data_IF_482687140320
#
_entry.id   IF_482687140320
#
_cell.length_a   1.000
_cell.length_b   1.000
_cell.length_c   1.000
_cell.angle_alpha   90.00
_cell.angle_beta   90.00
_cell.angle_gamma   90.00
#
_symmetry.space_group_name_H-M   'P 1'
#
loop_
_entity.id
_entity.type
_entity.pdbx_description
1 polymer ?
#
# COMPACT_ATOMS: atom_id res chain seq x y z
N UNK A 1 -9.04 -6.20 15.76
CA UNK A 1 -9.35 -4.13 16.71
C UNK A 1 -8.17 -3.89 16.54
N UNK A 2 -7.72 -2.57 15.40
CA UNK A 2 -6.69 -1.95 15.19
C UNK A 2 -6.77 -0.45 15.88
N UNK A 3 -5.55 -0.19 16.07
CA UNK A 3 -5.43 1.42 16.67
C UNK A 3 -5.59 2.49 15.42
N UNK A 4 -6.55 1.90 14.42
CA UNK A 4 -6.68 3.43 13.20
C UNK A 4 -7.65 3.94 13.78
N UNK A 5 -7.59 5.51 13.71
CA UNK A 5 -9.16 5.98 14.25
C UNK A 5 -10.13 5.76 13.40
N UNK A 6 -10.01 5.60 12.14
CA UNK A 6 -11.20 5.16 11.53
C UNK A 6 -11.64 3.75 12.08
N UNK A 7 -13.20 3.22 12.05
CA UNK A 7 -13.81 1.98 12.32
C UNK A 7 -14.19 1.33 11.41
N UNK A 8 -13.77 0.18 11.24
CA UNK A 8 -14.57 -0.79 10.29
C UNK A 8 -15.62 -1.43 10.68
N UNK A 9 -16.46 -1.24 9.53
CA UNK A 9 -18.18 -1.82 10.21
C UNK A 9 -18.58 -3.01 10.76
N UNK A 10 -17.47 -4.12 10.31
CA UNK A 10 -17.08 -5.44 11.44
C UNK A 10 -16.93 -4.80 13.19
N UNK A 11 -17.03 -3.98 13.26
CA UNK A 11 -16.76 -3.41 14.74
C UNK A 11 -17.81 -3.14 14.96
N UNK A 12 -18.92 -2.65 14.37
CA UNK A 12 -20.14 -2.80 15.14
C UNK A 12 -20.85 -4.35 15.11
N UNK A 13 -20.69 -5.19 14.57
CA UNK A 13 -21.88 -6.83 14.49
C UNK A 13 -21.02 -7.12 15.80
N UNK A 14 -19.59 -7.02 15.95
CA UNK A 14 -18.81 -7.63 17.20
C UNK A 14 -19.60 -6.93 18.35
N UNK A 15 -19.70 -5.04 18.16
CA UNK A 15 -20.04 -4.66 19.39
C UNK A 15 -21.34 -5.06 19.61
N UNK A 16 -22.57 -5.46 18.97
CA UNK A 16 -23.44 -5.30 19.45
C UNK A 16 -23.85 -7.13 19.79
N UNK A 17 -22.88 -7.90 19.27
CA UNK A 17 -22.25 -9.31 19.66
C UNK A 17 -22.15 -9.01 21.68
N UNK A 18 -21.57 -8.06 21.76
CA UNK A 18 -20.92 -8.05 23.22
C UNK A 18 -22.07 -7.54 24.19
N UNK A 19 -22.78 -6.65 23.44
CA UNK A 19 -23.83 -5.87 24.73
C UNK A 19 -25.12 -6.83 24.75
N UNK A 20 -25.13 -7.73 23.91
CA UNK A 20 -26.56 -8.91 24.20
C UNK A 20 -25.80 -10.25 25.23
N UNK A 21 -23.96 -9.99 24.84
CA UNK A 21 -23.97 -10.88 25.95
C UNK A 21 -23.51 -10.29 27.45
N UNK A 22 -23.08 -9.23 27.35
CA UNK A 22 -23.25 -8.63 28.81
C UNK A 22 -24.83 -8.42 29.41
N UNK A 23 -25.42 -8.15 28.50
CA UNK A 23 -27.22 -7.98 29.53
C UNK A 23 -27.64 -9.23 29.76
N UNK A 24 -27.34 -10.69 28.95
CA UNK A 24 -27.93 -11.80 29.00
C UNK A 24 -26.96 -12.10 30.79
N UNK A 25 -25.75 -11.98 30.51
CA UNK A 25 -24.84 -12.14 31.73
C UNK A 25 -25.20 -11.53 33.35
N UNK A 26 -25.47 -10.49 32.99
CA UNK A 26 -25.88 -9.46 34.03
C UNK A 26 -27.32 -9.85 34.30
N UNK A 27 -28.54 -9.84 33.36
CA UNK A 27 -29.93 -10.02 33.48
C UNK A 27 -29.93 -11.82 34.30
N UNK A 28 -29.02 -13.10 34.05
CA UNK A 28 -28.96 -13.91 34.22
C UNK A 28 -28.36 -14.03 36.11
N UNK A 29 -27.39 -13.67 35.99
CA UNK A 29 -26.71 -13.60 37.23
C UNK A 29 -27.66 -12.03 38.55
N UNK A 30 -28.51 -11.09 38.07
CA UNK A 30 -28.97 -10.42 38.64
C UNK A 30 -30.27 -11.29 39.52
N UNK A 31 -30.59 -12.23 38.23
CA UNK A 31 -31.81 -12.70 38.64
C UNK A 31 -31.48 -14.06 39.37
N UNK A 32 -30.23 -14.58 39.74
CA UNK A 32 -30.16 -15.67 40.45
C UNK A 32 -30.55 -15.29 41.87
N UNK A 33 -29.37 -14.29 42.00
CA UNK A 33 -28.76 -13.70 43.13
C UNK A 33 -30.02 -12.87 43.77
N UNK A 34 -31.68 -12.72 42.81
CA UNK A 34 -32.59 -11.63 43.14
C UNK A 34 -32.68 -10.21 43.61
N UNK A 35 -31.39 -9.74 43.16
CA UNK A 35 -31.15 -8.54 42.97
C UNK A 35 -31.78 -7.61 41.91
N UNK A 36 -32.40 -6.83 42.65
CA UNK A 36 -32.95 -5.54 41.70
C UNK A 36 -32.49 -4.08 40.65
N UNK A 37 -32.59 -4.50 39.47
CA UNK A 37 -31.77 -3.36 38.75
C UNK A 37 -31.51 -1.91 39.48
N UNK A 38 -32.07 -1.24 40.31
CA UNK A 38 -32.20 -0.51 41.28
C UNK A 38 -31.09 -0.51 42.56
N UNK A 39 -30.82 -1.80 42.78
CA UNK A 39 -29.99 -1.52 44.04
C UNK A 39 -28.49 -2.34 43.19
N UNK A 40 -28.64 -2.70 42.05
CA UNK A 40 -27.62 -2.81 41.13
C UNK A 40 -26.83 -1.55 40.82
N UNK A 41 -27.53 -0.58 40.51
CA UNK A 41 -27.14 0.80 40.20
C UNK A 41 -26.62 1.84 41.88
N UNK A 42 -27.65 1.45 42.38
CA UNK A 42 -26.79 2.01 44.07
C UNK A 42 -25.91 1.80 44.11
N UNK A 43 -25.37 0.09 44.37
CA UNK A 43 -24.27 -0.99 44.30
C UNK A 43 -23.20 -0.14 43.90
N UNK A 44 -23.21 -0.03 42.04
CA UNK A 44 -22.21 0.43 40.53
C UNK A 44 -22.01 1.71 41.74
N UNK A 45 -22.97 3.05 41.82
CA UNK A 45 -22.71 4.67 42.16
C UNK A 45 -21.98 4.73 43.34
N UNK A 46 -22.06 3.65 44.53
CA UNK A 46 -20.93 3.58 45.57
C UNK A 46 -19.60 3.84 45.53
N UNK A 47 -19.16 4.84 46.42
CA UNK A 47 -17.33 4.55 46.76
C UNK A 47 -16.69 3.03 46.61
N UNK A 48 -17.37 2.42 47.67
CA UNK A 48 -16.96 0.97 47.04
C UNK A 48 -16.50 0.52 46.15
N UNK A 49 -17.72 0.78 45.12
CA UNK A 49 -17.17 0.39 43.62
C UNK A 49 -15.99 1.22 42.84
N UNK A 50 -15.74 2.09 43.50
CA UNK A 50 -14.70 2.46 42.77
C UNK A 50 -13.27 2.67 43.25
N UNK A 51 -13.04 1.44 43.96
CA UNK A 51 -11.54 0.68 44.11
C UNK A 51 -10.91 0.28 43.37
N UNK A 52 -9.09 0.66 42.69
CA UNK A 52 -8.59 0.18 41.15
C UNK A 52 -8.72 -1.04 40.90
N UNK A 53 -8.99 -2.57 41.81
CA UNK A 53 -9.33 -3.84 41.31
C UNK A 53 -11.11 -3.75 40.31
N UNK A 54 -12.07 -3.46 41.26
CA UNK A 54 -13.24 -3.38 40.58
C UNK A 54 -13.19 -2.43 39.59
N UNK A 55 -13.12 -1.63 39.05
CA UNK A 55 -12.63 -0.07 38.24
C UNK A 55 -12.47 -1.36 37.21
N UNK A 56 -11.75 -1.78 36.70
CA UNK A 56 -11.12 -2.63 35.68
C UNK A 56 -12.58 -3.40 35.16
N UNK A 57 -12.74 -4.02 36.11
CA UNK A 57 -14.44 -4.93 36.03
C UNK A 57 -15.31 -4.06 35.49
N UNK A 58 -15.49 -3.24 36.04
CA UNK A 58 -16.93 -1.75 35.83
C UNK A 58 -16.38 -1.59 34.65
N UNK A 59 -15.04 -1.25 33.82
CA UNK A 59 -15.23 -0.90 32.76
C UNK A 59 -15.32 -1.73 31.58
N UNK A 60 -15.48 -3.22 32.04
CA UNK A 60 -16.39 -3.93 30.86
C UNK A 60 -17.87 -3.80 30.82
N UNK A 61 -18.33 -3.78 31.68
CA UNK A 61 -19.87 -3.66 31.95
C UNK A 61 -20.15 -2.28 31.56
N UNK A 62 -19.50 -1.40 31.99
CA UNK A 62 -19.20 0.30 30.97
C UNK A 62 -19.14 0.11 29.49
N UNK A 63 -18.26 -0.90 28.94
CA UNK A 63 -18.42 -0.40 27.63
C UNK A 63 -19.08 -1.26 26.50
N UNK A 64 -20.43 -1.67 26.94
CA UNK A 64 -21.52 -2.37 26.55
C UNK A 64 -22.70 -0.60 26.36
N UNK A 65 -22.15 0.08 27.02
CA UNK A 65 -23.50 1.68 26.51
C UNK A 65 -22.00 2.41 25.75
N UNK A 66 -20.69 2.23 25.63
CA UNK A 66 -19.80 3.30 25.16
C UNK A 66 -19.17 1.94 24.59
N UNK A 67 -18.85 3.01 22.77
CA UNK A 67 -18.66 1.81 21.65
C UNK A 67 -16.61 2.47 21.91
N UNK A 68 -16.46 3.28 22.54
CA UNK A 68 -15.30 4.02 21.95
C UNK A 68 -14.40 3.17 23.34
N UNK A 69 -14.79 3.32 24.11
CA UNK A 69 -14.39 2.57 25.65
C UNK A 69 -14.12 1.01 25.37
N UNK A 70 -15.17 0.38 24.61
CA UNK A 70 -14.55 -1.05 23.69
C UNK A 70 -13.85 -1.19 22.81
N UNK A 71 -13.67 -0.75 22.14
CA UNK A 71 -12.55 -0.57 20.99
C UNK A 71 -11.50 -0.48 21.36
N UNK A 72 -10.92 0.88 22.56
CA UNK A 72 -9.76 0.96 23.56
C UNK A 72 -9.89 -0.53 23.68
N UNK A 73 -10.97 -1.20 24.52
CA UNK A 73 -10.30 -2.41 25.64
C UNK A 73 -9.88 -3.34 24.42
N UNK A 74 -10.66 -3.33 23.40
CA UNK A 74 -10.29 -4.58 22.50
C UNK A 74 -9.05 -4.32 21.62
N UNK A 75 -8.68 -3.24 21.31
CA UNK A 75 -7.07 -2.67 20.68
C UNK A 75 -6.00 -3.43 22.49
N UNK A 76 -6.33 -2.67 23.12
CA UNK A 76 -5.32 -3.40 24.47
C UNK A 76 -5.24 -5.09 24.52
N UNK A 77 -6.55 -5.69 24.27
CA UNK A 77 -6.25 -6.86 24.12
C UNK A 77 -5.68 -7.59 22.98
N UNK A 78 -5.68 -7.07 21.80
CA UNK A 78 -5.11 -7.68 21.02
C UNK A 78 -3.29 -7.41 21.07
N UNK A 79 -3.42 -6.13 21.25
CA UNK A 79 -1.70 -5.70 21.47
C UNK A 79 -0.96 -7.05 22.57
N UNK A 80 -1.57 -7.24 23.73
CA UNK A 80 -1.68 -8.33 24.68
C UNK A 80 -1.59 -9.72 24.20
N UNK A 81 -2.11 -10.22 23.13
CA UNK A 81 -2.13 -11.53 23.02
C UNK A 81 -1.40 -11.40 21.63
N UNK A 82 -1.02 -10.17 20.55
CA UNK A 82 0.13 -10.29 20.12
C UNK A 82 1.75 -10.46 20.74
N UNK A 83 1.65 -9.64 21.64
CA UNK A 83 2.57 -9.72 22.42
C UNK A 83 2.78 -11.05 23.04
N UNK A 84 1.92 -12.01 23.55
CA UNK A 84 1.62 -13.03 24.06
C UNK A 84 2.13 -14.61 23.03
N UNK A 85 1.78 -13.65 21.56
CA UNK A 85 1.83 -15.02 20.58
C UNK A 85 3.24 -14.71 20.26
N UNK A 86 3.87 -13.59 20.37
CA UNK A 86 5.64 -13.33 19.97
C UNK A 86 6.82 -14.35 21.35
N UNK A 87 5.86 -13.94 22.33
CA UNK A 87 6.71 -14.60 23.31
C UNK A 87 6.50 -15.91 22.91
N UNK A 88 5.91 -16.63 22.96
CA UNK A 88 5.76 -17.95 22.61
C UNK A 88 6.09 -18.64 21.58
N UNK A 89 6.10 -17.69 20.17
CA UNK A 89 7.42 -18.09 19.15
C UNK A 89 8.58 -18.26 19.51
N UNK A 90 8.80 -17.12 20.45
CA UNK A 90 10.29 -16.92 21.38
C UNK A 90 10.71 -18.03 21.78
N UNK A 91 9.91 -18.34 22.98
CA UNK A 91 9.98 -19.86 23.76
C UNK A 91 10.64 -20.67 23.02
N UNK A 92 9.39 -21.25 22.18
CA UNK A 92 9.87 -22.39 20.90
C UNK A 92 10.89 -22.73 20.00
N UNK A 93 10.91 -21.03 19.30
CA UNK A 93 11.90 -21.53 17.91
C UNK A 93 13.21 -20.83 18.59
N UNK A 94 13.41 -20.57 19.63
CA UNK A 94 15.04 -19.72 20.00
C UNK A 94 15.11 -18.86 19.70
N UNK A 95 14.95 -18.27 18.39
CA UNK A 95 15.15 -16.89 17.98
C UNK A 95 13.49 -16.26 17.16
N UNK A 96 13.45 -15.37 17.11
CA UNK A 96 12.04 -14.80 16.39
C UNK A 96 11.79 -14.53 14.72
N UNK A 97 11.23 -14.87 13.87
CA UNK A 97 11.32 -14.64 12.54
C UNK A 97 11.70 -13.14 12.03
N UNK A 98 12.31 -12.87 11.10
CA UNK A 98 13.20 -11.14 10.68
C UNK A 98 12.17 -10.35 10.63
N UNK A 99 10.83 -10.93 10.12
CA UNK A 99 9.92 -9.95 10.28
C UNK A 99 9.18 -8.90 11.36
N UNK A 100 9.40 -10.21 12.35
CA UNK A 100 9.07 -9.15 13.53
C UNK A 100 10.45 -9.32 14.55
N UNK A 101 11.54 -8.99 14.11
CA UNK A 101 12.60 -8.34 14.94
C UNK A 101 12.76 -6.67 14.11
N UNK A 102 13.35 -5.99 15.07
CA UNK A 102 13.86 -4.72 14.82
C UNK A 102 14.84 -4.65 13.40
N UNK A 103 14.75 -4.40 12.49
CA UNK A 103 15.97 -4.13 11.71
C UNK A 103 15.86 -4.00 10.35
N UNK A 104 14.83 -4.66 9.19
CA UNK A 104 14.93 -3.95 7.89
C UNK A 104 13.53 -3.97 7.42
N UNK A 105 13.37 -2.92 7.37
CA UNK A 105 11.81 -2.32 6.96
C UNK A 105 12.41 -3.14 4.99
N UNK A 106 12.40 -4.34 4.57
CA UNK A 106 12.54 -4.68 3.35
C UNK A 106 11.92 -4.40 2.39
N UNK A 107 10.86 -3.37 2.28
CA UNK A 107 9.98 -3.24 1.84
C UNK A 107 10.31 -1.35 1.11
N UNK A 108 10.81 -0.77 2.13
CA UNK A 108 12.24 0.34 1.93
C UNK A 108 12.77 0.31 1.61
N UNK A 109 14.08 -0.84 1.66
CA UNK A 109 15.11 -1.55 1.50
C UNK A 109 15.00 -1.46 -0.02
N UNK A 110 13.93 -2.08 -0.58
CA UNK A 110 13.25 -2.47 -1.98
C UNK A 110 13.31 -1.32 -2.79
N UNK A 111 12.34 -0.38 -2.31
CA UNK A 111 12.03 0.42 -2.71
C UNK A 111 12.75 1.76 -3.54
N UNK A 112 13.87 1.63 -2.52
CA UNK A 112 15.32 2.34 -2.59
C UNK A 112 16.23 1.64 -3.37
N UNK A 113 16.07 0.45 -3.93
CA UNK A 113 17.17 -0.32 -4.19
C UNK A 113 16.35 -0.14 -6.04
N UNK A 114 14.83 0.07 -6.24
CA UNK A 114 14.16 -0.05 -7.23
C UNK A 114 14.14 1.88 -7.91
N UNK A 115 14.36 2.98 -6.62
CA UNK A 115 14.47 4.09 -7.36
C UNK A 115 15.90 4.59 -7.82
N UNK A 116 16.86 3.51 -7.50
CA UNK A 116 18.12 3.57 -7.91
C UNK A 116 18.15 2.72 -9.38
N UNK A 117 18.05 2.50 -9.29
CA UNK A 117 17.91 1.62 -10.84
C UNK A 117 17.10 2.03 -11.80
N UNK A 118 15.90 2.94 -11.50
CA UNK A 118 14.69 3.47 -12.29
C UNK A 118 15.91 4.96 -12.58
N UNK A 119 16.65 5.76 -11.98
CA UNK A 119 17.16 6.51 -12.03
C UNK A 119 18.43 6.59 -12.79
N UNK A 120 19.10 5.52 -12.49
CA UNK A 120 20.18 5.01 -13.67
C UNK A 120 20.10 5.01 -15.28
N UNK A 121 18.77 4.29 -15.14
CA UNK A 121 18.11 3.96 -16.57
C UNK A 121 17.84 4.95 -17.18
N UNK A 122 17.18 5.90 -16.47
CA UNK A 122 16.78 7.23 -17.02
C UNK A 122 18.05 8.00 -17.64
N UNK A 123 19.29 7.95 -16.25
CA UNK A 123 20.71 8.82 -17.18
C UNK A 123 20.96 8.36 -18.32
N UNK A 124 21.64 6.70 -18.40
CA UNK A 124 21.81 6.00 -19.94
C UNK A 124 20.66 6.77 -20.63
N UNK A 125 19.78 6.18 -20.93
CA UNK A 125 18.59 6.65 -22.15
C UNK A 125 19.23 7.72 -22.43
N UNK A 126 18.91 8.81 -21.03
CA UNK A 126 19.47 10.56 -21.98
C UNK A 126 20.66 10.81 -22.38
N UNK A 127 21.94 9.97 -22.12
CA UNK A 127 23.15 10.13 -22.69
C UNK A 127 23.12 9.18 -24.11
N UNK A 128 22.68 7.94 -24.00
CA UNK A 128 22.47 7.28 -25.55
C UNK A 128 21.63 7.91 -26.46
N UNK A 129 20.58 9.05 -26.15
CA UNK A 129 19.56 9.42 -26.84
C UNK A 129 20.68 10.79 -27.72
N UNK A 130 21.29 11.73 -25.92
CA UNK A 130 22.23 12.58 -27.04
C UNK A 130 23.23 12.61 -27.86
N UNK A 131 23.84 11.50 -27.27
CA UNK A 131 25.09 10.90 -28.48
C UNK A 131 25.03 10.21 -29.99
N UNK A 132 23.78 9.70 -29.88
CA UNK A 132 23.16 9.61 -30.92
C UNK A 132 22.31 10.20 -32.03
N UNK A 133 21.86 11.55 -31.14
CA UNK A 133 21.56 13.02 -31.38
C UNK A 133 22.71 13.50 -32.08
N UNK A 134 23.94 13.71 -31.72
CA UNK A 134 25.50 14.36 -32.24
C UNK A 134 25.64 13.58 -33.28
N UNK A 135 25.76 12.02 -33.43
CA UNK A 135 26.16 11.06 -34.49
C UNK A 135 25.42 11.61 -35.68
N UNK A 136 24.03 11.65 -35.56
CA UNK A 136 23.17 12.11 -36.57
C UNK A 136 23.15 13.28 -37.32
N UNK A 137 23.61 14.52 -36.20
CA UNK A 137 24.20 15.66 -36.57
C UNK A 137 25.43 15.57 -37.39
N UNK A 138 26.45 14.96 -37.12
CA UNK A 138 27.75 15.36 -37.79
C UNK A 138 27.74 13.96 -38.70
N UNK A 139 26.75 12.80 -39.21
CA UNK A 139 26.86 12.49 -40.57
C UNK A 139 25.93 13.35 -41.44
N UNK A 140 25.05 13.89 -40.77
CA UNK A 140 24.15 15.24 -41.73
C UNK A 140 25.07 15.58 -42.34
N UNK A 141 25.65 16.42 -41.39
CA UNK A 141 27.25 17.81 -41.82
C UNK A 141 28.06 17.14 -43.02
N UNK A 142 28.90 16.28 -42.55
CA UNK A 142 29.55 15.03 -43.56
C UNK A 142 28.95 14.78 -44.90
N UNK A 143 27.58 14.27 -45.34
CA UNK A 143 26.97 14.09 -46.29
C UNK A 143 26.62 15.43 -47.03
N UNK A 144 26.89 16.50 -46.14
CA UNK A 144 26.24 18.09 -47.20
C UNK A 144 27.67 18.46 -47.46
N UNK A 145 29.09 18.11 -47.15
CA UNK A 145 30.19 18.59 -48.05
C UNK A 145 30.94 17.58 -48.49
N UNK A 146 29.79 16.25 -49.18
CA UNK A 146 30.38 15.76 -50.27
C UNK A 146 29.75 15.75 -51.52
N UNK A 147 29.26 16.99 -52.05
CA UNK A 147 28.83 16.94 -53.57
C UNK A 147 29.71 17.57 -53.99
N UNK A 148 29.98 17.10 -55.16
CA UNK A 148 31.37 17.28 -56.31
C UNK A 148 30.77 18.47 -57.04
N UNK A 149 31.64 19.74 -57.24
CA UNK A 149 32.09 20.48 -58.25
C UNK A 149 32.35 19.28 -59.61
N UNK A 150 31.98 19.09 -60.84
CA UNK A 150 32.71 18.76 -61.60
C UNK A 150 32.35 19.63 -62.75
N UNK A 151 32.94 20.22 -63.82
CA UNK A 151 32.78 20.86 -65.20
C UNK A 151 32.40 20.18 -66.70
N UNK A 152 31.73 21.29 -67.22
CA UNK A 152 31.43 20.93 -68.77
C UNK A 152 32.26 19.94 -69.28
N UNK A 153 31.30 19.64 -70.39
CA UNK A 153 30.71 20.02 -72.32
C UNK A 153 30.47 18.26 -73.08
N UNK A 154 29.99 18.53 -73.89
CA UNK A 154 28.85 17.78 -74.55
C UNK A 154 29.28 17.32 -75.74
N UNK A 155 28.17 15.98 -75.76
CA UNK A 155 28.05 15.33 -77.02
C UNK A 155 27.26 14.13 -77.06
N UNK A 156 25.77 13.83 -77.45
CA UNK A 156 25.08 13.55 -78.63
C UNK A 156 25.35 11.93 -78.33
N UNK A 157 23.71 11.53 -78.57
CA UNK A 157 22.98 10.13 -79.35
C UNK A 157 22.00 9.65 -78.46
N UNK A 158 20.88 9.99 -78.39
CA UNK A 158 19.88 8.74 -78.75
C UNK A 158 19.61 8.01 -77.64
N UNK A 159 18.18 7.74 -77.53
CA UNK A 159 17.21 7.19 -77.85
C UNK A 159 16.76 6.19 -76.68
N UNK A 160 15.34 5.98 -76.06
CA UNK A 160 14.18 5.29 -75.96
C UNK A 160 15.01 4.22 -74.95
N UNK A 161 13.97 3.84 -73.52
CA UNK A 161 12.74 2.82 -73.54
C UNK A 161 12.37 3.14 -72.09
N UNK A 162 11.00 2.54 -71.61
CA UNK A 162 10.31 2.50 -70.35
C UNK A 162 10.34 1.20 -70.02
N UNK A 163 10.35 0.84 -68.94
CA UNK A 163 9.67 0.20 -67.29
C UNK A 163 9.72 0.55 -66.11
N UNK A 164 8.51 0.99 -65.53
CA UNK A 164 7.35 0.39 -64.95
C UNK A 164 7.72 -0.62 -63.93
N UNK A 165 6.74 -0.08 -63.08
CA UNK A 165 6.35 -1.38 -61.47
C UNK A 165 7.50 -2.15 -61.24
N UNK A 166 7.09 -2.62 -59.29
CA UNK A 166 5.88 -1.98 -58.74
C UNK A 166 6.49 -1.90 -57.35
N UNK A 167 6.01 -1.76 -56.31
CA UNK A 167 4.87 -1.90 -55.30
C UNK A 167 5.62 -2.37 -53.91
N UNK A 168 4.89 -2.20 -52.76
CA UNK A 168 4.86 -3.20 -51.10
C UNK A 168 5.43 -2.11 -50.27
N UNK A 169 4.54 -0.88 -49.63
CA UNK A 169 3.26 -1.36 -48.15
C UNK A 169 3.52 -2.43 -47.63
N UNK A 170 3.72 -1.67 -46.55
CA UNK A 170 3.68 -2.18 -44.96
C UNK A 170 3.66 -0.95 -44.07
N UNK A 171 2.71 -0.08 -43.74
CA UNK A 171 1.85 -0.22 -43.16
C UNK A 171 2.08 0.21 -41.32
N UNK A 172 1.43 1.30 -40.80
CA UNK A 172 1.23 2.01 -39.51
C UNK A 172 0.56 1.69 -38.91
N UNK A 173 1.07 1.06 -37.39
CA UNK A 173 0.07 1.28 -36.60
C UNK A 173 0.53 2.20 -35.21
N UNK A 174 -0.02 3.01 -34.48
CA UNK A 174 0.83 4.00 -33.59
C UNK A 174 -1.09 3.61 -32.93
N UNK A 175 -0.17 3.35 -31.58
CA UNK A 175 -1.54 3.36 -30.72
C UNK A 175 -0.75 4.17 -29.32
N UNK A 176 -1.30 4.85 -29.14
CA UNK A 176 -1.25 5.71 -27.60
C UNK A 176 -2.13 5.73 -26.30
N UNK A 177 -1.98 5.32 -25.71
CA UNK A 177 -2.96 5.92 -24.27
C UNK A 177 -2.48 7.23 -23.74
N UNK A 178 -3.38 8.16 -23.74
CA UNK A 178 -3.39 9.53 -22.83
C UNK A 178 -3.58 9.41 -21.23
N UNK A 179 -2.32 9.85 -20.55
CA UNK A 179 -2.36 10.39 -19.10
C UNK A 179 -3.16 12.02 -19.41
N UNK A 180 -4.23 11.72 -18.85
CA UNK A 180 -4.91 12.80 -18.17
C UNK A 180 -4.29 13.31 -16.72
N UNK A 181 -3.86 14.33 -16.42
CA UNK A 181 -3.61 15.35 -15.26
C UNK A 181 -5.32 15.88 -14.67
#
# INVERSE_FOLDING_TARGET
FDDEEESKLSYTEIYQEYQALVEKLLEGYLTEVGITEEKFQEAFSSPLAKTHTSQAILQTVLAAEDFRLFKKMMVQKNIEMQLQAIRVMKERNGVLPDCLTEGSDVFSEIEQEEMKILREVLRKSKEEYEIEQEKRRTEEARAKCKSPAVTSFPGDSRETVKVKESTERADHSEETPKLSL
#
